data_IF_050985825738
#
_entry.id   IF_050985825738
#
_cell.length_a   1.000
_cell.length_b   1.000
_cell.length_c   1.000
_cell.angle_alpha   90.00
_cell.angle_beta   90.00
_cell.angle_gamma   90.00
#
_symmetry.space_group_name_H-M   'P 1'
#
loop_
_entity.id
_entity.type
_entity.pdbx_description
1 polymer ?
#
# COMPACT_ATOMS: atom_id res chain seq x y z
N UNK A 1 14.40 -7.77 4.46
CA UNK A 1 13.06 -7.58 5.37
C UNK A 1 12.35 -8.54 4.30
N UNK A 2 12.17 -10.12 5.28
CA UNK A 2 11.57 -11.37 4.49
C UNK A 2 9.99 -11.02 4.15
N UNK A 3 9.72 -11.58 3.66
CA UNK A 3 8.12 -11.66 2.90
C UNK A 3 6.76 -12.02 4.28
N UNK A 4 7.77 -12.35 5.64
CA UNK A 4 6.39 -12.62 6.01
C UNK A 4 6.23 -11.82 6.92
N UNK A 5 6.58 -10.93 7.58
CA UNK A 5 6.49 -9.87 7.81
C UNK A 5 5.29 -8.68 7.87
N UNK A 6 4.54 -9.39 6.47
CA UNK A 6 3.68 -8.38 5.91
C UNK A 6 2.17 -9.20 6.37
N UNK A 7 2.40 -10.29 6.54
CA UNK A 7 1.17 -11.30 7.16
C UNK A 7 0.12 -10.73 8.50
N UNK A 8 1.24 -10.09 9.24
CA UNK A 8 0.66 -9.75 10.42
C UNK A 8 -0.23 -8.28 10.63
N UNK A 9 -0.01 -7.39 9.34
CA UNK A 9 -0.91 -6.19 8.83
C UNK A 9 -2.11 -7.18 8.60
N UNK A 10 -2.68 -7.64 9.34
CA UNK A 10 -4.22 -7.65 9.18
C UNK A 10 -5.21 -6.83 8.97
N UNK A 11 -5.55 -6.06 8.09
CA UNK A 11 -6.77 -5.30 8.20
C UNK A 11 -8.17 -5.99 8.33
N UNK A 12 -7.85 -6.09 9.87
CA UNK A 12 -9.83 -6.71 10.32
C UNK A 12 -10.02 -5.36 10.30
N UNK A 13 -11.71 -5.38 9.58
CA UNK A 13 -12.48 -4.98 9.21
C UNK A 13 -12.64 -3.79 10.83
N UNK A 14 -12.31 -2.26 9.93
CA UNK A 14 -12.37 -1.42 10.75
C UNK A 14 -14.07 -1.26 10.44
N UNK A 15 -14.95 -1.66 11.72
CA UNK A 15 -15.67 -0.47 11.75
C UNK A 15 -15.63 0.62 11.44
N UNK A 16 -16.70 1.33 10.64
CA UNK A 16 -16.43 2.86 10.72
C UNK A 16 -16.53 3.20 12.08
N UNK A 17 -15.71 3.72 12.80
CA UNK A 17 -15.42 4.41 14.52
C UNK A 17 -16.42 5.66 14.14
N UNK A 18 -17.43 6.04 14.37
CA UNK A 18 -17.92 7.26 14.48
C UNK A 18 -17.54 8.13 15.41
N UNK A 19 -16.57 7.95 16.26
CA UNK A 19 -16.31 9.04 17.56
C UNK A 19 -14.43 8.86 17.01
N UNK A 20 -14.15 8.57 16.07
CA UNK A 20 -12.51 9.00 15.75
C UNK A 20 -12.51 10.73 15.79
N UNK A 21 -12.97 11.51 15.80
CA UNK A 21 -13.09 13.03 16.19
C UNK A 21 -12.85 13.33 17.55
N UNK A 22 -13.95 12.61 18.47
CA UNK A 22 -13.74 12.49 19.85
C UNK A 22 -12.40 12.16 20.47
N UNK A 23 -12.40 11.03 20.14
CA UNK A 23 -10.90 10.07 20.61
C UNK A 23 -9.46 10.98 19.75
N UNK A 24 -9.24 11.68 19.12
CA UNK A 24 -8.39 12.55 18.70
C UNK A 24 -8.30 13.39 19.44
N UNK A 25 -9.50 14.37 19.50
CA UNK A 25 -9.32 15.79 20.94
C UNK A 25 -9.08 15.31 22.04
N UNK A 26 -9.37 14.22 23.08
CA UNK A 26 -9.12 13.99 24.00
C UNK A 26 -7.78 13.15 23.80
N UNK A 27 -6.80 13.24 23.29
CA UNK A 27 -5.09 12.65 23.17
C UNK A 27 -4.46 14.06 22.88
N UNK A 28 -5.34 15.40 22.08
CA UNK A 28 -4.35 16.63 21.95
C UNK A 28 -4.47 17.22 23.46
N UNK A 29 -5.86 17.29 24.46
CA UNK A 29 -5.75 17.98 25.34
C UNK A 29 -5.31 17.43 26.53
N UNK A 30 -4.65 16.19 26.41
CA UNK A 30 -3.78 15.61 27.75
C UNK A 30 -2.59 15.48 27.46
N UNK A 31 -1.97 15.67 25.91
CA UNK A 31 -0.80 16.13 25.94
C UNK A 31 0.05 17.34 26.10
N UNK A 32 -1.32 18.28 26.13
CA UNK A 32 -0.80 19.63 26.21
C UNK A 32 -0.86 20.16 27.76
N UNK A 33 -1.17 19.33 28.58
CA UNK A 33 -1.10 19.38 30.00
C UNK A 33 0.96 19.47 30.00
N UNK A 34 1.70 18.97 29.75
CA UNK A 34 3.31 18.43 30.05
C UNK A 34 4.06 19.80 28.88
N UNK A 35 3.28 20.92 28.32
CA UNK A 35 4.46 21.46 28.19
C UNK A 35 4.59 23.17 29.39
N UNK A 36 5.80 22.73 29.44
CA UNK A 36 6.28 24.00 30.30
C UNK A 36 6.43 25.26 29.19
N UNK A 37 6.10 26.26 30.17
CA UNK A 37 5.84 27.47 29.29
C UNK A 37 7.50 28.32 29.32
N UNK A 38 7.89 28.08 28.17
CA UNK A 38 9.34 28.42 28.00
C UNK A 38 10.00 28.50 26.66
N UNK A 39 9.56 28.99 25.94
CA UNK A 39 10.54 29.84 24.76
C UNK A 39 9.73 30.11 23.67
N UNK A 40 9.69 31.23 23.30
CA UNK A 40 9.23 32.25 22.15
C UNK A 40 9.70 31.77 20.76
N UNK A 41 9.98 30.74 20.68
CA UNK A 41 10.04 29.94 19.32
C UNK A 41 8.64 29.16 18.60
N UNK A 42 8.86 29.16 17.92
CA UNK A 42 7.07 28.54 16.76
C UNK A 42 7.33 27.42 16.41
N UNK A 43 7.76 26.16 18.29
CA UNK A 43 7.56 24.97 17.79
C UNK A 43 6.34 23.80 17.51
N UNK A 44 6.78 23.04 15.99
CA UNK A 44 5.83 22.43 15.89
C UNK A 44 5.58 20.93 16.04
N UNK A 45 5.42 20.42 17.15
CA UNK A 45 5.29 19.10 17.21
C UNK A 45 4.76 17.73 16.36
N UNK A 46 5.46 16.68 15.51
CA UNK A 46 4.75 16.08 15.09
C UNK A 46 5.08 14.40 15.53
N UNK A 47 4.45 13.96 15.49
CA UNK A 47 4.02 12.53 16.16
C UNK A 47 5.45 11.57 15.62
N UNK A 48 5.87 10.55 16.04
CA UNK A 48 6.97 9.77 15.87
C UNK A 48 6.00 8.73 14.91
N UNK A 49 5.00 8.45 14.46
CA UNK A 49 4.07 7.55 13.65
C UNK A 49 3.72 8.15 12.33
N UNK A 50 3.75 9.67 12.12
CA UNK A 50 3.20 10.62 11.71
C UNK A 50 4.81 10.97 10.97
N UNK A 51 5.87 11.08 11.18
CA UNK A 51 7.68 10.94 10.68
C UNK A 51 7.56 9.45 10.06
N UNK A 52 7.51 8.64 10.55
CA UNK A 52 7.66 6.92 9.96
C UNK A 52 6.73 7.26 8.48
N UNK A 53 5.37 7.17 9.11
CA UNK A 53 4.36 7.46 7.58
C UNK A 53 5.20 8.18 6.53
N UNK A 54 5.36 9.40 6.81
CA UNK A 54 6.60 10.07 5.68
C UNK A 54 7.53 9.71 5.32
N UNK A 55 7.96 9.26 6.51
CA UNK A 55 9.79 8.42 6.00
C UNK A 55 8.32 7.12 4.43
N UNK A 56 8.12 6.16 4.99
CA UNK A 56 8.02 5.26 4.21
C UNK A 56 6.82 5.75 2.64
N UNK A 57 6.47 6.62 2.28
CA UNK A 57 5.77 7.60 1.59
C UNK A 57 6.53 7.54 1.01
N UNK A 58 7.79 8.57 1.32
CA UNK A 58 8.84 9.31 0.52
C UNK A 58 10.01 7.74 -0.20
N UNK A 59 10.19 7.00 0.70
CA UNK A 59 10.79 5.88 -0.25
C UNK A 59 10.07 4.90 -1.28
N UNK A 60 9.03 4.73 -0.74
CA UNK A 60 7.68 4.59 -2.20
C UNK A 60 7.86 5.46 -3.19
N UNK A 61 8.10 6.39 -2.91
CA UNK A 61 8.01 7.28 -4.26
C UNK A 61 9.43 7.30 -4.91
N UNK A 62 10.36 7.10 -4.28
CA UNK A 62 11.79 7.39 -4.98
C UNK A 62 12.11 6.29 -5.52
N UNK A 63 11.22 4.66 -5.22
CA UNK A 63 10.83 3.23 -5.45
C UNK A 63 10.72 3.51 -6.94
N UNK A 64 9.21 3.97 -6.96
CA UNK A 64 8.39 4.05 -8.00
C UNK A 64 9.17 4.87 -9.16
N UNK A 65 9.68 5.82 -8.56
CA UNK A 65 10.36 6.82 -9.78
C UNK A 65 12.01 5.92 -10.32
N UNK A 66 12.41 5.19 -9.94
CA UNK A 66 13.16 4.31 -9.90
C UNK A 66 12.88 3.15 -10.77
N UNK A 67 11.41 2.61 -11.60
CA UNK A 67 10.54 1.73 -12.06
C UNK A 67 11.17 2.57 -13.25
N UNK A 68 11.51 1.89 -14.34
CA UNK A 68 11.80 2.43 -15.82
C UNK A 68 10.33 2.68 -16.16
N UNK A 69 10.00 3.23 -17.01
CA UNK A 69 8.48 3.44 -17.42
C UNK A 69 8.12 2.41 -18.46
N UNK A 70 8.81 1.67 -18.96
CA UNK A 70 9.50 0.72 -20.05
C UNK A 70 10.37 -0.12 -19.40
N UNK A 71 9.69 -1.30 -19.25
CA UNK A 71 10.32 -2.27 -19.26
C UNK A 71 10.66 -3.43 -20.35
N UNK A 72 11.60 -2.84 -20.53
CA UNK A 72 12.71 -3.94 -22.42
C UNK A 72 12.21 -5.12 -22.02
N UNK A 73 12.63 -6.21 -21.06
CA UNK A 73 12.90 -7.14 -20.89
C UNK A 73 11.58 -7.93 -20.81
N UNK A 74 10.15 -7.36 -20.83
CA UNK A 74 9.17 -7.69 -20.54
C UNK A 74 8.50 -7.07 -22.00
N UNK A 75 8.85 -6.38 -22.49
CA UNK A 75 8.75 -6.29 -23.64
C UNK A 75 8.91 -7.39 -25.04
N UNK A 76 10.71 -7.45 -24.75
CA UNK A 76 10.76 -8.54 -25.59
C UNK A 76 9.89 -10.11 -25.28
N UNK A 77 9.66 -10.41 -24.14
CA UNK A 77 9.06 -11.42 -23.47
C UNK A 77 7.55 -11.35 -24.37
N UNK A 78 7.03 -10.14 -24.45
CA UNK A 78 5.47 -10.40 -25.10
C UNK A 78 5.57 -10.69 -26.29
N UNK A 79 6.47 -9.59 -27.14
CA UNK A 79 6.71 -10.03 -28.52
C UNK A 79 7.16 -11.13 -29.60
N UNK A 80 8.18 -12.10 -28.23
CA UNK A 80 7.63 -13.31 -28.18
C UNK A 80 6.45 -14.38 -28.27
N UNK A 81 5.83 -13.96 -27.29
CA UNK A 81 4.53 -14.50 -26.98
C UNK A 81 3.37 -14.36 -28.35
N UNK A 82 3.71 -13.33 -28.67
CA UNK A 82 2.76 -12.96 -30.19
C UNK A 82 3.48 -13.40 -31.33
N UNK A 83 4.80 -13.65 -31.47
CA UNK A 83 5.56 -14.49 -32.11
C UNK A 83 4.99 -15.76 -32.94
N UNK A 84 4.85 -16.38 -31.68
CA UNK A 84 4.49 -17.61 -31.55
C UNK A 84 2.89 -18.32 -30.92
N UNK A 85 2.06 -17.53 -31.18
CA UNK A 85 0.89 -17.24 -31.17
C UNK A 85 0.19 -18.03 -29.63
N UNK A 86 0.92 -17.53 -28.52
CA UNK A 86 0.61 -18.19 -27.65
C UNK A 86 -0.74 -18.06 -26.69
N UNK A 87 -1.06 -16.89 -26.86
CA UNK A 87 -2.72 -16.95 -26.63
C UNK A 87 -3.18 -16.97 -27.31
N UNK A 88 -3.09 -17.90 -28.35
CA UNK A 88 -4.42 -18.61 -29.38
C UNK A 88 -4.29 -20.23 -28.68
N UNK A 89 -3.61 -20.25 -28.37
CA UNK A 89 -3.32 -21.98 -27.57
C UNK A 89 -4.66 -22.27 -27.07
N UNK A 90 -5.21 -23.14 -27.02
CA UNK A 90 -6.77 -23.41 -26.25
C UNK A 90 -6.25 -24.11 -24.85
N UNK A 91 -4.96 -24.42 -24.13
CA UNK A 91 -4.68 -24.09 -23.11
C UNK A 91 -4.47 -22.65 -22.09
N UNK A 92 -4.04 -21.75 -22.79
CA UNK A 92 -3.51 -20.67 -22.26
C UNK A 92 -5.23 -19.75 -21.96
N UNK A 93 -5.94 -20.21 -23.34
CA UNK A 93 -7.01 -19.46 -23.07
C UNK A 93 -7.76 -20.48 -21.66
N UNK A 94 -8.41 -21.43 -21.77
CA UNK A 94 -8.41 -22.15 -20.68
C UNK A 94 -8.01 -22.14 -19.59
N UNK A 95 -6.53 -22.23 -18.97
CA UNK A 95 -6.18 -21.47 -18.19
C UNK A 95 -6.32 -20.11 -17.51
N UNK A 96 -6.52 -19.18 -18.29
CA UNK A 96 -6.87 -17.50 -17.99
C UNK A 96 -8.67 -17.48 -17.58
N UNK A 97 -9.08 -18.08 -18.25
CA UNK A 97 -10.71 -18.63 -18.09
C UNK A 97 -10.54 -18.76 -16.25
N UNK A 98 -10.02 -20.08 -16.45
CA UNK A 98 -10.03 -20.44 -14.60
C UNK A 98 -9.54 -19.55 -13.49
N UNK A 99 -8.66 -18.61 -14.19
CA UNK A 99 -8.32 -17.81 -12.68
C UNK A 99 -9.54 -16.58 -12.80
N UNK A 100 -9.99 -16.11 -13.88
CA UNK A 100 -11.01 -15.32 -14.14
C UNK A 100 -12.15 -15.62 -13.18
N UNK A 101 -12.71 -16.94 -13.45
CA UNK A 101 -13.67 -17.44 -12.72
C UNK A 101 -12.85 -17.56 -10.92
N UNK A 102 -11.82 -17.87 -10.67
CA UNK A 102 -11.57 -18.16 -9.23
C UNK A 102 -11.74 -16.93 -8.20
N UNK A 103 -11.06 -15.78 -9.27
CA UNK A 103 -11.12 -14.35 -8.86
C UNK A 103 -13.05 -13.35 -8.78
N UNK A 104 -13.43 -14.02 -9.88
CA UNK A 104 -14.39 -12.81 -10.00
C UNK A 104 -15.84 -14.13 -9.97
N UNK A 105 -15.93 -15.53 -10.05
CA UNK A 105 -16.80 -16.42 -9.76
C UNK A 105 -17.43 -16.52 -8.67
N UNK A 106 -18.57 -16.08 -8.62
CA UNK A 106 -20.09 -15.76 -7.17
C UNK A 106 -19.54 -18.23 -6.90
N UNK A 107 -19.21 -18.52 -6.35
CA UNK A 107 -19.22 -19.81 -5.51
C UNK A 107 -20.67 -19.45 -4.87
N UNK A 108 -21.43 -20.46 -5.78
CA UNK A 108 -22.86 -20.60 -5.09
C UNK A 108 -22.72 -21.50 -4.18
#
# INVERSE_FOLDING_TARGET
MTIKDVSDASLHTRGVNLNYIEENQLRIKSNKEHQSEENKDDSIYISQEARKLEQTITDLKKLANEIPEVRHEKMEEIKQKIKEDFYDRPEVILQTAEKIMDVFGTKK
#
